data_IF_889688266178
#
_entry.id   IF_889688266178
#
_cell.length_a   1.000
_cell.length_b   1.000
_cell.length_c   1.000
_cell.angle_alpha   90.00
_cell.angle_beta   90.00
_cell.angle_gamma   90.00
#
_symmetry.space_group_name_H-M   'P 1'
#
loop_
_entity.id
_entity.type
_entity.pdbx_description
1 polymer ?
#
# COMPACT_ATOMS: atom_id res chain seq x y z
N UNK A 1 32.91 38.74 -70.84
CA UNK A 1 32.81 37.85 -69.63
C UNK A 1 31.69 37.62 -69.04
N UNK A 2 31.50 36.10 -69.12
CA UNK A 2 30.14 35.19 -68.17
C UNK A 2 30.68 35.17 -67.23
N UNK A 3 30.94 35.18 -65.90
CA UNK A 3 31.19 33.82 -64.84
C UNK A 3 29.87 32.84 -64.62
N UNK A 4 30.45 31.89 -64.88
CA UNK A 4 29.58 30.86 -64.44
C UNK A 4 29.54 30.36 -62.42
N UNK A 5 28.40 30.51 -61.84
CA UNK A 5 28.40 30.03 -60.87
C UNK A 5 27.64 29.15 -60.44
N UNK A 6 28.71 27.86 -60.10
CA UNK A 6 28.64 26.79 -59.56
C UNK A 6 28.09 26.74 -58.16
N UNK A 7 26.70 26.24 -58.40
CA UNK A 7 26.47 25.44 -56.80
C UNK A 7 26.56 24.13 -56.45
N UNK A 8 27.26 24.18 -55.25
CA UNK A 8 27.46 23.00 -55.12
C UNK A 8 26.48 22.61 -54.46
N UNK A 9 25.53 21.27 -54.77
CA UNK A 9 24.59 20.57 -54.12
C UNK A 9 25.48 19.55 -53.16
N UNK A 10 25.42 19.96 -51.60
CA UNK A 10 25.87 19.12 -50.61
C UNK A 10 24.66 17.99 -50.13
N UNK A 11 24.47 17.09 -51.12
CA UNK A 11 23.92 16.03 -50.72
C UNK A 11 23.88 15.78 -49.44
N UNK A 12 23.12 15.77 -48.90
CA UNK A 12 23.02 15.03 -47.05
C UNK A 12 23.09 13.06 -47.37
N UNK A 13 23.60 12.87 -47.41
CA UNK A 13 24.07 11.14 -47.20
C UNK A 13 23.20 10.48 -45.81
N UNK A 14 22.15 10.26 -46.03
CA UNK A 14 21.55 9.86 -44.80
C UNK A 14 22.09 7.99 -44.67
N UNK A 15 23.25 7.93 -43.52
CA UNK A 15 23.91 6.59 -43.87
C UNK A 15 23.46 5.40 -43.16
N UNK A 16 22.78 4.82 -43.66
CA UNK A 16 21.83 3.23 -43.53
C UNK A 16 22.78 2.07 -43.08
N UNK A 17 22.73 2.24 -41.38
CA UNK A 17 23.23 1.22 -40.72
C UNK A 17 23.94 -0.12 -41.42
N UNK A 18 25.02 -0.75 -41.37
CA UNK A 18 25.37 -2.07 -41.99
C UNK A 18 24.71 -3.30 -41.86
N UNK A 19 23.45 -3.87 -42.52
CA UNK A 19 22.79 -4.78 -42.41
C UNK A 19 23.23 -6.26 -41.70
N UNK A 20 24.57 -6.13 -40.67
CA UNK A 20 24.46 -6.99 -39.91
C UNK A 20 24.55 -6.29 -38.54
N UNK A 21 24.91 -5.02 -38.16
CA UNK A 21 24.24 -4.49 -37.41
C UNK A 21 22.26 -4.38 -37.10
N UNK A 22 22.07 -4.08 -38.39
CA UNK A 22 20.54 -4.22 -38.20
C UNK A 22 19.84 -5.87 -37.58
N UNK A 23 20.53 -6.73 -38.45
CA UNK A 23 20.35 -8.26 -37.63
C UNK A 23 20.23 -8.32 -36.21
N UNK A 24 21.45 -7.54 -35.71
CA UNK A 24 22.07 -8.34 -34.15
C UNK A 24 20.66 -7.25 -33.74
N UNK A 25 20.51 -5.82 -33.75
CA UNK A 25 19.49 -5.49 -33.07
C UNK A 25 18.21 -5.88 -32.92
N UNK A 26 17.88 -6.72 -34.07
CA UNK A 26 16.77 -7.46 -34.36
C UNK A 26 16.77 -8.66 -33.66
N UNK A 27 17.45 -9.35 -33.00
CA UNK A 27 17.63 -10.24 -32.44
C UNK A 27 17.59 -10.11 -30.95
N UNK A 28 18.62 -8.65 -30.54
CA UNK A 28 18.60 -8.23 -29.10
C UNK A 28 16.56 -7.62 -28.92
N UNK A 29 16.53 -7.03 -29.88
CA UNK A 29 15.08 -7.06 -29.56
C UNK A 29 13.59 -8.38 -29.24
N UNK A 30 13.91 -9.25 -29.86
CA UNK A 30 13.52 -10.28 -29.94
C UNK A 30 13.68 -10.65 -28.87
N UNK A 31 14.74 -10.85 -28.11
CA UNK A 31 14.83 -11.68 -26.64
C UNK A 31 14.38 -11.01 -25.71
N UNK A 32 14.85 -9.54 -26.10
CA UNK A 32 14.08 -8.35 -24.91
C UNK A 32 12.26 -8.69 -24.77
N UNK A 33 11.76 -8.81 -26.11
CA UNK A 33 10.39 -8.75 -25.95
C UNK A 33 9.89 -10.70 -25.30
N UNK A 34 10.38 -11.14 -25.91
CA UNK A 34 10.41 -12.83 -24.82
C UNK A 34 10.65 -13.06 -23.42
N UNK A 35 11.40 -11.89 -23.04
CA UNK A 35 12.15 -11.68 -21.52
C UNK A 35 10.82 -11.11 -21.56
N UNK A 36 10.34 -10.18 -21.50
CA UNK A 36 9.36 -8.99 -20.95
C UNK A 36 8.23 -10.28 -21.26
N UNK A 37 7.85 -11.23 -22.10
CA UNK A 37 6.71 -11.95 -22.42
C UNK A 37 6.88 -12.99 -21.02
N UNK A 38 7.81 -13.66 -20.79
CA UNK A 38 8.25 -14.24 -19.60
C UNK A 38 7.86 -13.65 -18.32
N UNK A 39 8.32 -12.55 -17.95
CA UNK A 39 8.75 -11.68 -16.93
C UNK A 39 6.72 -11.43 -16.39
N UNK A 40 6.28 -11.19 -17.57
CA UNK A 40 4.52 -11.14 -17.54
C UNK A 40 3.83 -12.02 -16.94
N UNK A 41 4.12 -13.47 -17.60
CA UNK A 41 3.85 -14.22 -17.20
C UNK A 41 3.92 -15.02 -15.65
N UNK A 42 5.32 -14.64 -15.29
CA UNK A 42 5.55 -14.97 -14.11
C UNK A 42 4.66 -13.87 -12.94
N UNK A 43 4.53 -12.37 -13.44
CA UNK A 43 3.80 -11.92 -12.84
C UNK A 43 2.10 -12.18 -12.71
N UNK A 44 1.58 -12.68 -13.84
CA UNK A 44 0.37 -13.22 -13.77
C UNK A 44 -0.10 -14.11 -13.22
N UNK A 45 0.85 -15.35 -13.25
CA UNK A 45 0.81 -16.94 -11.90
C UNK A 45 0.92 -16.31 -10.39
N UNK A 46 1.14 -15.24 -10.08
CA UNK A 46 1.24 -14.88 -8.65
C UNK A 46 0.17 -15.11 -8.17
N UNK A 47 0.29 -15.58 -6.74
CA UNK A 47 -1.45 -15.84 -5.66
C UNK A 47 -1.48 -14.05 -6.18
N UNK A 48 -3.07 -14.20 -6.23
CA UNK A 48 -3.98 -12.35 -5.86
C UNK A 48 -4.19 -12.20 -4.71
N UNK A 49 -4.31 -13.39 -3.51
CA UNK A 49 -4.33 -13.05 -2.02
C UNK A 49 -3.67 -12.23 -1.79
N UNK A 50 -3.87 -11.12 -0.95
CA UNK A 50 -2.95 -10.36 0.18
C UNK A 50 -3.48 -11.17 1.76
N UNK A 51 -3.03 -11.24 2.59
CA UNK A 51 -3.19 -11.43 3.93
C UNK A 51 -1.76 -11.29 4.52
N UNK A 52 -2.23 -10.86 5.82
CA UNK A 52 -1.65 -9.88 7.05
C UNK A 52 -2.30 -9.83 8.28
N UNK A 53 -1.61 -10.80 9.13
CA UNK A 53 -2.18 -10.96 10.23
C UNK A 53 -0.92 -10.53 11.47
N UNK A 54 -1.36 -10.07 12.36
CA UNK A 54 -0.23 -9.49 13.42
C UNK A 54 -1.29 -9.46 14.61
N UNK A 55 -0.79 -10.04 16.32
CA UNK A 55 -1.35 -10.14 17.42
C UNK A 55 -0.76 -9.59 18.59
N UNK A 56 -0.87 -8.82 19.68
CA UNK A 56 -0.52 -8.46 20.82
C UNK A 56 -1.33 -8.84 22.46
N UNK A 57 -0.90 -9.26 23.12
CA UNK A 57 -1.73 -8.91 24.38
C UNK A 57 -1.33 -7.72 25.21
N UNK A 58 -2.37 -7.31 25.47
CA UNK A 58 -1.95 -5.67 26.20
C UNK A 58 -2.27 -5.97 27.67
N UNK A 59 -2.32 -5.49 28.70
CA UNK A 59 -2.47 -5.68 30.45
C UNK A 59 -3.54 -3.97 30.08
N UNK A 60 -4.64 -4.16 29.65
CA UNK A 60 -5.74 -3.71 29.82
C UNK A 60 -7.03 -4.14 29.46
N UNK A 61 -8.42 -3.45 29.73
CA UNK A 61 -9.56 -4.31 29.54
C UNK A 61 -9.71 -4.16 28.08
N UNK A 62 -10.54 -4.89 27.60
CA UNK A 62 -11.08 -4.67 26.45
C UNK A 62 -11.61 -3.46 25.88
N UNK A 63 -12.29 -2.61 26.18
CA UNK A 63 -13.21 -1.11 26.46
C UNK A 63 -11.93 -0.32 26.09
N UNK A 64 -10.33 -0.38 27.02
CA UNK A 64 -9.55 0.76 26.89
C UNK A 64 -9.24 0.43 25.23
N UNK A 65 -8.49 -0.95 25.10
CA UNK A 65 -8.37 -1.06 23.85
C UNK A 65 -8.91 -0.85 22.30
N UNK A 66 -10.55 -1.03 22.47
CA UNK A 66 -11.28 -0.71 21.55
C UNK A 66 -11.27 0.49 21.28
N UNK A 67 -11.22 1.27 22.37
CA UNK A 67 -11.76 2.85 21.61
C UNK A 67 -11.09 3.11 21.48
N UNK A 68 -9.74 2.58 21.19
CA UNK A 68 -8.19 3.42 20.49
C UNK A 68 -8.22 2.90 18.92
N UNK A 69 -9.13 2.39 18.69
CA UNK A 69 -9.20 1.79 17.46
C UNK A 69 -10.84 2.07 16.72
N UNK A 70 -11.69 2.10 17.75
CA UNK A 70 -13.05 2.65 17.37
C UNK A 70 -13.56 4.06 16.95
N UNK A 71 -12.59 4.74 17.04
CA UNK A 71 -12.69 6.20 16.48
C UNK A 71 -11.11 6.73 15.73
N UNK A 72 -11.37 6.99 14.63
CA UNK A 72 -10.28 7.38 13.81
C UNK A 72 -9.36 8.57 14.38
N UNK A 73 -10.08 8.96 14.83
CA UNK A 73 -9.30 10.55 16.12
C UNK A 73 -8.19 10.29 16.70
N UNK A 74 -8.26 9.30 17.37
CA UNK A 74 -7.05 8.27 17.92
C UNK A 74 -6.30 8.33 17.35
N UNK A 75 -6.89 7.04 16.52
CA UNK A 75 -5.48 6.89 15.71
C UNK A 75 -3.78 8.04 15.25
N UNK A 76 -4.28 9.21 15.41
CA UNK A 76 -2.87 9.49 15.05
C UNK A 76 -1.65 9.33 15.70
N UNK A 77 -2.09 9.23 17.65
CA UNK A 77 -1.57 8.56 18.41
C UNK A 77 -0.70 7.40 18.52
N UNK A 78 -1.13 7.01 17.76
CA UNK A 78 -1.01 5.40 17.36
C UNK A 78 -0.39 4.65 16.19
N UNK A 79 -1.17 5.35 15.57
CA UNK A 79 -1.04 5.04 13.72
C UNK A 79 0.62 4.96 13.19
N UNK A 80 1.35 3.59 12.56
CA UNK A 80 2.46 3.94 12.37
C UNK A 80 2.90 4.88 10.95
N UNK A 81 1.56 5.41 10.00
CA UNK A 81 1.40 6.18 9.15
C UNK A 81 1.78 7.65 9.27
N UNK A 82 1.15 7.87 10.13
CA UNK A 82 1.46 9.41 10.80
C UNK A 82 2.35 9.65 10.66
N UNK A 83 3.38 8.81 11.21
CA UNK A 83 4.66 9.47 11.29
C UNK A 83 5.86 9.51 10.06
N UNK A 84 4.89 9.11 8.87
CA UNK A 84 5.61 8.97 7.40
C UNK A 84 5.37 10.23 7.03
N UNK A 85 4.26 11.26 7.32
CA UNK A 85 3.91 12.07 6.96
C UNK A 85 3.18 13.24 7.72
N UNK A 86 3.89 14.09 8.57
CA UNK A 86 3.28 14.70 9.42
C UNK A 86 2.55 16.55 8.30
N UNK A 87 2.93 16.58 7.12
CA UNK A 87 1.97 17.52 6.77
C UNK A 87 0.68 16.34 6.19
N UNK A 88 0.21 15.01 6.38
CA UNK A 88 -1.13 13.98 5.16
C UNK A 88 -2.16 15.32 5.75
N UNK A 89 -2.80 15.72 4.70
CA UNK A 89 -4.09 16.28 5.12
C UNK A 89 -4.96 14.84 4.95
N UNK A 90 -5.95 15.17 6.30
CA UNK A 90 -6.76 14.55 7.11
C UNK A 90 -8.27 14.81 6.91
N UNK A 91 -9.08 13.85 6.57
CA UNK A 91 -10.54 14.10 6.86
C UNK A 91 -11.29 13.37 7.64
N UNK A 92 -12.32 13.51 8.24
CA UNK A 92 -13.68 12.82 8.57
C UNK A 92 -14.78 12.87 8.76
N UNK A 93 -15.55 11.96 8.39
CA UNK A 93 -17.15 11.32 7.76
C UNK A 93 -17.77 10.83 8.51
N UNK A 94 -19.15 10.98 8.57
CA UNK A 94 -19.90 10.17 9.82
C UNK A 94 -20.05 10.61 10.55
N UNK A 95 -20.10 9.52 11.95
CA UNK A 95 -20.01 9.80 13.10
C UNK A 95 -18.74 9.64 13.61
N UNK A 96 -18.89 9.98 14.76
CA UNK A 96 -17.41 10.28 15.67
C UNK A 96 -16.61 8.65 15.78
N UNK A 97 -17.85 7.97 15.86
CA UNK A 97 -16.44 6.77 16.23
C UNK A 97 -17.99 5.38 15.91
N UNK A 98 -17.20 4.14 16.01
CA UNK A 98 -18.32 3.11 15.58
C UNK A 98 -18.59 3.21 13.88
N UNK A 99 -19.68 1.98 13.41
CA UNK A 99 -20.27 1.87 12.30
C UNK A 99 -20.85 3.09 11.65
N UNK A 100 -20.31 3.75 10.63
CA UNK A 100 -20.65 4.83 9.46
C UNK A 100 -19.10 5.83 9.92
N UNK A 101 -18.27 5.62 11.04
CA UNK A 101 -17.49 6.70 10.85
C UNK A 101 -16.35 6.74 9.38
N UNK A 102 -15.83 7.70 9.03
CA UNK A 102 -14.71 7.75 7.75
C UNK A 102 -13.77 8.15 8.22
N UNK A 103 -12.90 7.65 7.67
CA UNK A 103 -11.50 8.51 7.58
C UNK A 103 -11.07 8.84 5.93
N UNK A 104 -10.81 10.12 6.02
CA UNK A 104 -9.59 10.10 4.22
C UNK A 104 -8.05 10.85 4.97
N UNK A 105 -7.72 10.51 4.24
CA UNK A 105 -6.33 10.79 3.78
C UNK A 105 -5.21 11.22 2.27
N UNK A 106 -4.73 11.96 2.06
CA UNK A 106 -3.87 12.62 0.71
C UNK A 106 -3.04 13.26 1.63
N UNK A 107 -1.71 12.32 1.32
CA UNK A 107 -0.59 12.93 1.60
C UNK A 107 0.69 12.23 0.60
N UNK A 108 1.60 12.15 1.00
CA UNK A 108 3.29 11.83 0.13
C UNK A 108 2.98 10.84 -0.81
N UNK A 109 4.22 10.40 -1.39
CA UNK A 109 4.38 8.81 -2.30
C UNK A 109 4.77 8.21 -0.95
N UNK A 110 4.62 8.61 0.35
CA UNK A 110 5.09 6.96 0.85
C UNK A 110 3.53 6.56 1.75
N UNK A 111 2.86 7.53 1.83
CA UNK A 111 1.55 7.04 2.46
C UNK A 111 0.60 7.16 1.29
N UNK A 112 0.29 7.54 0.44
CA UNK A 112 -0.65 7.54 -1.09
C UNK A 112 -1.90 8.55 -0.42
N UNK A 113 -2.80 7.87 -0.72
CA UNK A 113 -4.52 8.43 -1.13
C UNK A 113 -5.38 7.59 -0.97
N UNK A 114 -6.35 7.58 0.32
CA UNK A 114 -6.96 7.07 0.42
C UNK A 114 -8.80 7.38 1.54
N UNK A 115 -9.15 5.88 1.55
CA UNK A 115 -10.14 5.89 2.48
C UNK A 115 -10.74 4.81 3.71
N UNK A 116 -10.71 4.93 4.63
CA UNK A 116 -11.13 3.99 5.45
C UNK A 116 -13.03 4.22 5.93
N UNK A 117 -13.45 3.37 6.06
CA UNK A 117 -14.60 3.02 6.65
C UNK A 117 -15.29 2.05 7.53
N UNK A 118 -15.54 2.41 8.93
CA UNK A 118 -15.66 1.56 9.60
C UNK A 118 -17.30 0.94 9.14
N UNK A 119 -17.32 -0.59 9.12
CA UNK A 119 -18.60 -1.24 8.12
C UNK A 119 -19.22 -2.06 9.59
N UNK A 120 -18.19 -2.51 10.54
CA UNK A 120 -18.89 -2.62 11.57
C UNK A 120 -18.22 -2.74 12.77
N UNK A 121 -18.99 -2.45 13.84
CA UNK A 121 -18.34 -2.06 15.26
C UNK A 121 -19.11 -3.13 16.48
N UNK A 122 -18.54 -3.88 16.60
CA UNK A 122 -19.52 -4.78 18.16
C UNK A 122 -18.29 -4.24 19.37
N UNK A 123 -18.86 -3.92 20.43
CA UNK A 123 -18.48 -3.22 21.64
C UNK A 123 -17.58 -4.41 22.33
N UNK A 124 -16.27 -3.82 22.08
CA UNK A 124 -15.27 -4.93 22.81
C UNK A 124 -14.74 -6.28 22.69
N UNK A 125 -15.72 -6.46 20.97
CA UNK A 125 -15.11 -7.58 20.65
C UNK A 125 -14.84 -7.72 19.24
N UNK A 126 -15.31 -6.99 18.10
CA UNK A 126 -14.70 -6.66 16.48
C UNK A 126 -15.38 -5.01 15.93
N UNK A 127 -14.05 -4.91 15.22
CA UNK A 127 -14.34 -3.54 14.51
C UNK A 127 -14.06 -4.18 13.03
N UNK A 128 -14.59 -3.73 11.65
CA UNK A 128 -14.51 -3.73 10.69
C UNK A 128 -14.26 -2.94 9.74
N UNK A 129 -13.30 -2.73 9.20
CA UNK A 129 -13.00 -1.54 8.27
C UNK A 129 -12.70 -1.86 6.54
N UNK A 130 -13.39 -1.19 6.29
CA UNK A 130 -13.58 -1.06 4.77
C UNK A 130 -12.13 0.11 3.96
N UNK A 131 -10.83 -0.45 3.65
CA UNK A 131 -9.67 0.56 3.43
C UNK A 131 -9.69 0.26 1.67
N UNK A 132 -10.05 1.82 1.56
CA UNK A 132 -10.23 1.75 -0.33
C UNK A 132 -8.34 3.08 -0.82
N UNK A 133 -7.56 2.31 -0.91
CA UNK A 133 -6.52 2.80 -2.08
C UNK A 133 -6.58 3.93 -3.15
N UNK A 134 -6.41 5.00 -3.25
CA UNK A 134 -6.82 5.63 -4.64
C UNK A 134 -5.09 5.98 -5.59
N UNK A 135 -4.34 6.01 -4.57
CA UNK A 135 -3.16 6.45 -4.81
C UNK A 135 -1.85 5.77 -3.93
N UNK A 136 -0.78 5.09 -4.33
CA UNK A 136 -0.19 4.81 -5.98
C UNK A 136 -1.28 4.17 -6.75
N UNK A 137 -1.81 2.88 -6.26
CA UNK A 137 -2.52 2.08 -6.98
C UNK A 137 -4.39 1.58 -6.24
N UNK A 138 -4.89 1.87 -7.34
CA UNK A 138 -6.28 1.59 -6.64
C UNK A 138 -6.77 0.04 -6.28
N UNK A 139 -6.90 0.26 -4.95
CA UNK A 139 -7.63 -1.49 -4.38
C UNK A 139 -7.97 -1.26 -3.41
N UNK A 140 -9.10 -2.23 -2.72
CA UNK A 140 -9.81 -2.67 -1.69
C UNK A 140 -9.41 -3.36 -1.00
N UNK A 141 -9.25 -2.93 0.63
CA UNK A 141 -8.83 -4.52 0.61
C UNK A 141 -10.08 -4.20 2.31
N UNK A 142 -10.48 -5.50 3.07
CA UNK A 142 -11.01 -5.75 4.12
C UNK A 142 -9.50 -5.97 5.76
N UNK A 143 -10.03 -5.24 6.41
CA UNK A 143 -9.54 -4.84 7.70
C UNK A 143 -10.02 -5.02 8.80
N UNK A 144 -9.94 -5.98 10.02
CA UNK A 144 -10.24 -6.57 11.36
C UNK A 144 -9.29 -6.46 12.11
N UNK A 145 -10.26 -5.74 13.47
CA UNK A 145 -9.76 -6.53 14.90
C UNK A 145 -10.83 -6.77 15.55
N UNK A 146 -10.24 -7.86 16.12
CA UNK A 146 -10.38 -8.63 17.02
C UNK A 146 -10.18 -8.58 18.67
N UNK A 147 -10.68 -8.60 19.71
CA UNK A 147 -10.60 -8.34 21.11
C UNK A 147 -11.12 -9.39 21.75
N UNK A 148 -9.99 -10.48 22.25
CA UNK A 148 -10.91 -11.31 22.98
C UNK A 148 -9.86 -10.84 25.18
N UNK A 149 -10.81 -11.17 25.65
CA UNK A 149 -10.30 -10.98 27.05
C UNK A 149 -10.17 -12.44 27.35
N UNK A 150 -8.24 -11.67 27.97
CA UNK A 150 -7.57 -12.87 28.07
C UNK A 150 -7.39 -12.55 30.28
N UNK A 151 -7.73 -13.04 31.28
CA UNK A 151 -8.01 -12.50 32.43
C UNK A 151 -8.43 -11.58 32.66
N UNK A 152 -7.09 -10.36 32.97
CA UNK A 152 -7.31 -8.77 33.12
C UNK A 152 -6.92 -8.51 31.91
N UNK A 153 -6.27 -9.14 31.13
CA UNK A 153 -5.74 -8.59 29.49
C UNK A 153 -6.23 -8.57 28.44
N UNK A 154 -5.99 -8.12 27.37
CA UNK A 154 -6.83 -8.61 25.90
C UNK A 154 -5.80 -8.67 24.79
N UNK A 155 -6.17 -10.38 24.44
CA UNK A 155 -5.91 -10.43 23.30
C UNK A 155 -5.81 -9.67 21.88
N UNK A 156 -5.59 -9.04 20.96
CA UNK A 156 -5.48 -8.28 19.94
C UNK A 156 -5.36 -8.75 18.86
N UNK A 157 -6.02 -9.10 17.89
CA UNK A 157 -5.30 -9.63 16.42
C UNK A 157 -5.94 -8.46 15.31
N UNK A 158 -4.69 -8.01 14.75
CA UNK A 158 -5.29 -7.18 13.25
C UNK A 158 -4.86 -7.52 12.04
N UNK A 159 -5.65 -8.15 11.48
CA UNK A 159 -5.61 -8.48 9.90
C UNK A 159 -6.21 -7.87 8.80
N UNK A 160 -5.69 -7.86 7.58
CA UNK A 160 -5.72 -7.56 6.54
C UNK A 160 -5.88 -8.44 5.39
N UNK A 161 -6.99 -8.49 5.07
CA UNK A 161 -7.03 -9.19 3.88
C UNK A 161 -7.51 -8.11 1.95
N UNK A 162 -7.22 -8.81 1.71
CA UNK A 162 -7.18 -7.64 -0.04
C UNK A 162 -7.07 -8.91 -1.16
N UNK A 163 -6.86 -8.01 -2.82
CA UNK A 163 -6.83 -8.44 -3.87
C UNK A 163 -5.54 -7.81 -4.83
N UNK A 164 -4.77 -8.81 -4.55
CA UNK A 164 -3.11 -7.91 -5.48
C UNK A 164 -3.82 -7.96 -6.84
N UNK A 165 -3.69 -6.78 -7.89
CA UNK A 165 -3.79 -6.45 -9.33
C UNK A 165 -2.42 -6.92 -9.75
N UNK A 166 -2.40 -6.68 -11.51
CA UNK A 166 -0.90 -7.12 -11.81
C UNK A 166 0.34 -6.04 -11.13
N UNK A 167 0.08 -5.28 -11.31
CA UNK A 167 1.05 -4.21 -10.45
C UNK A 167 1.63 -4.23 -8.79
N UNK A 168 0.73 -4.55 -7.94
CA UNK A 168 1.25 -5.06 -6.98
C UNK A 168 1.74 -6.83 -6.63
N UNK A 169 1.36 -7.47 -7.63
CA UNK A 169 1.93 -9.09 -8.13
C UNK A 169 3.39 -8.45 -8.50
N UNK A 170 4.10 -7.72 -9.40
CA UNK A 170 4.89 -6.80 -10.34
C UNK A 170 5.61 -6.46 -8.78
N UNK A 171 5.65 -5.56 -7.95
CA UNK A 171 6.66 -5.23 -7.36
C UNK A 171 6.72 -6.37 -6.06
N UNK A 172 5.71 -7.13 -5.76
CA UNK A 172 5.61 -8.02 -5.00
C UNK A 172 7.00 -9.25 -5.24
N UNK A 173 7.71 -9.37 -6.44
CA UNK A 173 8.82 -10.00 -7.20
C UNK A 173 10.05 -9.88 -6.32
N UNK A 174 9.87 -8.66 -5.92
CA UNK A 174 11.12 -7.55 -5.54
C UNK A 174 11.02 -7.34 -4.07
N UNK A 175 9.72 -7.12 -3.70
CA UNK A 175 9.85 -6.51 -2.59
C UNK A 175 8.30 -7.31 -1.44
N UNK A 176 8.94 -8.08 -0.17
CA UNK A 176 8.13 -8.36 0.60
C UNK A 176 6.87 -7.46 1.52
N UNK A 177 5.69 -7.49 0.59
CA UNK A 177 4.74 -6.07 1.09
C UNK A 177 4.18 -6.75 2.31
N UNK A 178 3.75 -7.93 2.32
CA UNK A 178 3.24 -8.60 2.87
C UNK A 178 4.27 -8.60 4.73
N UNK A 179 5.47 -8.70 4.41
CA UNK A 179 6.33 -8.50 5.83
C UNK A 179 6.33 -6.52 6.15
N UNK A 180 6.58 -6.04 5.01
CA UNK A 180 6.53 -5.09 5.28
C UNK A 180 4.87 -4.09 5.90
N UNK A 181 4.35 -4.61 5.42
CA UNK A 181 2.42 -4.68 6.18
C UNK A 181 2.64 -4.96 7.48
N UNK A 182 3.61 -6.13 7.63
CA UNK A 182 3.37 -6.87 9.36
C UNK A 182 3.92 -6.15 10.03
N UNK A 183 5.20 -5.52 9.78
CA UNK A 183 6.03 -4.97 10.33
C UNK A 183 5.23 -3.07 11.20
N UNK A 184 4.56 -2.90 10.29
CA UNK A 184 3.55 -1.46 10.67
C UNK A 184 2.85 -1.99 11.63
N UNK A 185 2.45 -3.06 11.56
CA UNK A 185 0.71 -3.89 12.26
C UNK A 185 1.73 -4.14 13.49
N UNK A 186 2.79 -4.53 13.81
CA UNK A 186 3.33 -4.69 14.83
C UNK A 186 3.83 -3.45 15.42
N UNK A 187 4.17 -2.50 15.25
CA UNK A 187 4.77 -0.97 15.64
C UNK A 187 3.30 -0.45 16.03
N UNK A 188 2.12 -0.25 15.31
CA UNK A 188 0.76 0.21 15.70
C UNK A 188 0.21 -0.57 16.63
N UNK A 189 0.51 -1.82 17.12
CA UNK A 189 -0.17 -2.54 17.77
C UNK A 189 1.07 -2.77 19.28
N UNK A 190 1.97 -2.48 19.04
CA UNK A 190 2.99 -1.88 20.76
C UNK A 190 2.65 -0.23 21.05
N UNK A 191 2.42 0.51 20.16
CA UNK A 191 1.86 2.11 20.54
C UNK A 191 0.61 1.64 21.27
N UNK A 192 -0.42 1.05 20.58
CA UNK A 192 -1.70 0.88 20.88
C UNK A 192 -1.80 0.26 22.55
N UNK A 193 -0.94 -0.97 22.59
CA UNK A 193 -0.31 -1.39 23.92
C UNK A 193 0.01 -0.08 24.98
N UNK A 194 1.33 0.73 24.93
CA UNK A 194 1.50 1.92 25.44
C UNK A 194 0.49 2.89 26.13
N UNK A 195 -0.52 3.39 25.16
CA UNK A 195 -1.42 3.85 25.40
C UNK A 195 -2.50 3.14 26.13
N UNK A 196 -2.72 2.24 26.32
CA UNK A 196 -3.89 1.90 26.59
C UNK A 196 -3.18 0.89 28.31
N UNK A 197 -2.38 0.58 28.63
CA UNK A 197 -1.33 0.61 29.52
C UNK A 197 -1.25 1.23 30.42
N UNK A 198 -0.86 2.79 29.65
CA UNK A 198 -0.38 3.83 30.27
C UNK A 198 -1.62 4.72 30.80
N UNK A 199 -2.75 3.98 30.34
CA UNK A 199 -4.26 4.98 30.82
C UNK A 199 -5.33 3.85 32.06
N UNK A 200 -4.51 2.62 32.13
CA UNK A 200 -4.72 1.75 32.93
C UNK A 200 -4.51 1.96 34.27
N UNK A 201 -3.27 2.93 34.85
CA UNK A 201 -2.82 3.34 36.01
C UNK A 201 -3.34 4.48 36.74
#
# INVERSE_FOLDING_TARGET
MTANTERDNVGTQSATPPRKKRRLLTKILLGLVVLVGVLAIVVAVQPAEFHVSRSATIAAPPAAVFAQVNDFHLWDAWSPWTKKDPNCQNSFEGPSSGKGAGFRWSGNSEVGEGSMTITESKPNELIRIKLEFVRPFAGTDDVEFTFKPVGDQTAVTWTMDGQKNFMTKAIGLVMNCEKMCGDQFDQGLASIKSIAEGNAR
#
